data_IF_236319100503
#
_entry.id   IF_236319100503
#
_cell.length_a   1.000
_cell.length_b   1.000
_cell.length_c   1.000
_cell.angle_alpha   90.00
_cell.angle_beta   90.00
_cell.angle_gamma   90.00
#
_symmetry.space_group_name_H-M   'P 1'
#
loop_
_entity.id
_entity.type
_entity.pdbx_description
1 polymer ?
#
# COMPACT_ATOMS: atom_id res chain seq x y z
N UNK A 1 15.45 -43.40 -17.50
CA UNK A 1 14.32 -43.39 -17.00
C UNK A 1 14.10 -41.85 -16.63
N UNK A 2 14.14 -40.80 -16.82
CA UNK A 2 14.66 -39.33 -16.43
C UNK A 2 13.06 -39.20 -15.91
N UNK A 3 13.07 -39.31 -14.47
CA UNK A 3 12.49 -38.87 -13.42
C UNK A 3 12.14 -37.08 -13.54
N UNK A 4 10.38 -36.30 -14.39
CA UNK A 4 10.22 -35.39 -14.73
C UNK A 4 9.93 -35.12 -13.29
N UNK A 5 10.51 -34.04 -12.93
CA UNK A 5 10.64 -33.31 -11.36
C UNK A 5 9.72 -32.17 -11.71
N UNK A 6 8.69 -32.33 -11.69
CA UNK A 6 7.69 -31.40 -12.26
C UNK A 6 7.39 -30.27 -10.79
N UNK A 7 8.14 -29.49 -11.14
CA UNK A 7 8.46 -28.17 -10.58
C UNK A 7 7.21 -27.57 -10.04
N UNK A 8 6.91 -28.02 -8.75
CA UNK A 8 5.60 -27.69 -8.16
C UNK A 8 5.14 -26.14 -8.77
N UNK A 9 4.20 -25.47 -9.43
CA UNK A 9 3.79 -24.09 -9.68
C UNK A 9 4.04 -23.31 -8.57
N UNK A 10 4.94 -22.46 -8.42
CA UNK A 10 4.82 -21.34 -7.32
C UNK A 10 3.18 -20.82 -7.71
N UNK A 11 2.35 -20.54 -6.37
CA UNK A 11 1.25 -19.67 -6.23
C UNK A 11 1.41 -18.66 -5.20
N UNK A 12 0.64 -17.78 -5.38
CA UNK A 12 0.51 -16.99 -4.24
C UNK A 12 -1.00 -17.06 -3.47
N UNK A 13 -1.04 -16.96 -2.17
CA UNK A 13 -2.12 -17.28 -1.67
C UNK A 13 -2.63 -16.02 -0.83
N UNK A 14 -3.78 -16.08 -1.84
CA UNK A 14 -4.75 -14.51 -1.00
C UNK A 14 -6.01 -14.84 0.44
N UNK A 15 -5.68 -14.26 1.53
CA UNK A 15 -6.51 -14.07 2.36
C UNK A 15 -7.43 -13.22 2.23
N UNK A 16 -8.80 -13.76 2.54
CA UNK A 16 -10.03 -12.90 2.70
C UNK A 16 -9.55 -12.11 3.75
N UNK A 17 -9.55 -10.73 3.95
CA UNK A 17 -9.82 -9.82 5.12
C UNK A 17 -11.22 -9.36 5.25
N UNK A 18 -11.96 -9.58 6.26
CA UNK A 18 -13.53 -9.10 6.67
C UNK A 18 -13.56 -7.55 6.54
N UNK A 19 -14.37 -7.03 5.64
CA UNK A 19 -14.54 -5.74 5.21
C UNK A 19 -16.01 -4.99 5.49
N UNK A 20 -16.22 -3.99 5.96
CA UNK A 20 -17.76 -3.65 5.54
C UNK A 20 -17.74 -3.11 3.82
N UNK A 21 -18.42 -3.18 3.01
CA UNK A 21 -18.87 -2.67 1.63
C UNK A 21 -18.98 -1.08 1.99
N UNK A 22 -18.63 -0.71 0.51
CA UNK A 22 -18.25 -1.67 -0.63
C UNK A 22 -16.99 -1.82 -0.71
N UNK A 23 -15.70 -1.98 0.07
CA UNK A 23 -14.96 -2.53 -0.13
C UNK A 23 -14.41 -3.65 -0.49
N UNK A 24 -14.19 -4.49 -1.11
CA UNK A 24 -13.59 -5.94 -0.66
C UNK A 24 -12.44 -5.98 -0.69
N UNK A 25 -11.64 -7.01 0.64
CA UNK A 25 -10.29 -7.01 0.85
C UNK A 25 -9.53 -8.25 0.80
N UNK A 26 -8.55 -8.35 0.85
CA UNK A 26 -7.56 -9.65 0.06
C UNK A 26 -6.06 -9.23 1.24
N UNK A 27 -4.92 -10.02 1.73
CA UNK A 27 -4.56 -10.10 2.06
C UNK A 27 -3.25 -11.13 1.51
N UNK A 28 -2.10 -10.69 1.20
CA UNK A 28 -1.14 -11.41 0.60
C UNK A 28 0.21 -11.45 1.47
N UNK A 29 0.27 -12.70 2.25
CA UNK A 29 1.39 -12.68 3.39
C UNK A 29 2.72 -13.08 2.30
N UNK A 30 3.81 -11.73 2.82
CA UNK A 30 4.99 -11.87 2.24
C UNK A 30 5.98 -11.07 3.19
N UNK A 31 7.27 -11.17 2.91
CA UNK A 31 8.21 -10.84 4.31
C UNK A 31 8.91 -9.71 3.00
N UNK A 32 9.10 -8.25 4.21
CA UNK A 32 10.03 -7.33 3.29
C UNK A 32 11.25 -6.65 4.16
N UNK A 33 12.37 -6.95 3.66
CA UNK A 33 13.01 -7.19 1.98
C UNK A 33 12.49 -8.37 1.41
N UNK A 34 11.71 -8.31 0.64
CA UNK A 34 11.27 -9.71 -0.48
C UNK A 34 12.22 -10.14 -0.91
N UNK A 35 12.21 -11.60 -0.91
CA UNK A 35 13.43 -12.55 -1.80
C UNK A 35 13.38 -12.26 -3.06
N UNK A 36 14.87 -12.67 -3.56
CA UNK A 36 14.53 -12.18 -5.01
C UNK A 36 13.90 -13.07 -5.98
N UNK A 37 13.56 -14.74 -5.25
CA UNK A 37 12.63 -15.34 -5.43
C UNK A 37 11.25 -15.07 -5.68
N UNK A 38 10.98 -14.03 -4.80
CA UNK A 38 9.02 -13.59 -4.41
C UNK A 38 9.52 -12.42 -5.44
N UNK A 39 10.28 -11.70 -5.75
CA UNK A 39 10.18 -10.49 -6.34
C UNK A 39 9.30 -10.96 -7.51
N UNK A 40 9.75 -11.40 -8.62
CA UNK A 40 9.74 -11.72 -10.15
C UNK A 40 7.91 -12.44 -9.73
N UNK A 41 7.38 -13.35 -9.21
CA UNK A 41 5.87 -13.09 -8.83
C UNK A 41 5.11 -12.12 -8.76
N UNK A 42 5.61 -11.72 -7.37
CA UNK A 42 5.03 -10.51 -6.64
C UNK A 42 5.02 -9.32 -7.69
N UNK A 43 5.69 -9.03 -8.87
CA UNK A 43 5.50 -7.69 -9.34
C UNK A 43 4.82 -8.13 -10.65
N UNK A 44 4.57 -9.57 -11.31
CA UNK A 44 3.68 -10.13 -12.21
C UNK A 44 2.29 -9.95 -11.68
N UNK A 45 2.07 -10.35 -10.62
CA UNK A 45 0.82 -10.46 -9.98
C UNK A 45 -0.01 -8.57 -10.05
N UNK A 46 1.06 -7.85 -9.30
CA UNK A 46 0.67 -6.69 -9.17
C UNK A 46 0.61 -5.55 -10.11
N UNK A 47 1.42 -6.07 -11.23
CA UNK A 47 1.00 -5.48 -12.54
C UNK A 47 0.40 -6.24 -13.39
N UNK A 48 -0.24 -7.27 -12.83
CA UNK A 48 -1.77 -8.17 -13.93
C UNK A 48 -2.74 -7.08 -13.19
N UNK A 49 -2.86 -7.37 -11.55
CA UNK A 49 -3.89 -7.15 -10.78
C UNK A 49 -4.10 -5.47 -11.17
N UNK A 50 -3.38 -4.41 -11.26
CA UNK A 50 -3.12 -3.02 -11.78
C UNK A 50 -3.84 -2.90 -12.99
N UNK A 51 -2.94 -3.48 -14.27
CA UNK A 51 -4.22 -3.77 -15.36
C UNK A 51 -5.33 -3.83 -15.57
N UNK A 52 -5.45 -5.05 -14.89
CA UNK A 52 -7.09 -5.85 -14.95
C UNK A 52 -8.45 -5.01 -14.25
N UNK A 53 -7.26 -4.23 -13.05
CA UNK A 53 -7.92 -3.25 -12.20
C UNK A 53 -8.63 -1.75 -13.32
N UNK A 54 -8.04 -1.30 -14.35
CA UNK A 54 -7.63 -0.30 -15.14
C UNK A 54 -9.06 -1.13 -16.46
N UNK A 55 -8.71 -2.30 -16.61
CA UNK A 55 -9.65 -2.43 -17.96
C UNK A 55 -11.30 -1.94 -17.53
N UNK A 56 -11.77 -1.47 -18.48
CA UNK A 56 -13.01 -0.90 -18.79
C UNK A 56 -13.10 0.26 -18.08
N UNK A 57 -12.32 1.54 -17.40
CA UNK A 57 -12.15 2.15 -16.67
C UNK A 57 -11.61 3.21 -17.11
N UNK A 58 -11.07 4.74 -16.80
CA UNK A 58 -10.31 5.75 -16.66
C UNK A 58 -9.86 5.61 -15.85
N UNK A 59 -8.79 5.08 -14.77
CA UNK A 59 -8.32 5.16 -13.83
C UNK A 59 -6.82 5.87 -13.73
N UNK A 60 -6.43 6.83 -12.51
CA UNK A 60 -5.24 7.26 -12.55
C UNK A 60 -4.10 6.49 -11.46
N UNK A 61 -3.67 6.43 -11.95
CA UNK A 61 -2.35 5.65 -11.06
C UNK A 61 -1.47 6.29 -10.03
N UNK A 62 -1.47 6.84 -8.75
CA UNK A 62 -0.94 7.22 -7.90
C UNK A 62 0.12 6.31 -7.45
N UNK A 63 1.51 7.01 -6.67
CA UNK A 63 2.64 5.47 -6.48
C UNK A 63 3.52 6.53 -5.42
N UNK A 64 3.18 5.73 -3.73
CA UNK A 64 3.69 6.55 -2.99
C UNK A 64 4.90 5.74 -2.41
N UNK A 65 6.20 5.60 -1.99
CA UNK A 65 6.83 5.38 -1.20
C UNK A 65 6.98 5.43 -0.08
N UNK A 66 6.97 4.70 1.15
CA UNK A 66 6.84 5.26 2.60
C UNK A 66 8.61 4.98 3.02
N UNK A 67 9.11 6.25 3.42
CA UNK A 67 10.15 6.53 4.06
C UNK A 67 10.16 6.27 5.72
N UNK A 68 10.22 4.53 5.33
CA UNK A 68 10.64 4.15 6.91
C UNK A 68 11.79 3.54 7.42
N UNK A 69 12.04 3.53 8.84
CA UNK A 69 13.55 3.40 8.86
C UNK A 69 14.23 2.00 8.52
N UNK A 70 13.44 1.26 8.34
CA UNK A 70 13.89 -0.32 8.22
C UNK A 70 14.07 -0.70 6.59
N UNK A 71 13.56 0.01 5.47
CA UNK A 71 13.05 0.19 3.76
C UNK A 71 14.38 1.45 3.63
N UNK A 72 14.43 2.60 4.70
CA UNK A 72 15.04 3.50 4.52
C UNK A 72 16.99 2.86 3.04
N UNK A 73 17.65 2.01 4.23
CA UNK A 73 18.70 1.70 3.89
C UNK A 73 18.83 1.12 2.34
N UNK A 74 17.47 0.61 1.35
CA UNK A 74 18.01 0.59 0.13
C UNK A 74 17.11 0.88 -0.40
N UNK A 75 16.33 1.51 0.05
CA UNK A 75 15.25 2.91 -0.96
C UNK A 75 16.12 4.03 -1.13
N UNK A 76 16.59 4.52 -0.09
CA UNK A 76 17.46 5.82 -0.70
C UNK A 76 18.18 5.68 -1.50
N UNK A 77 18.74 4.90 -1.75
CA UNK A 77 19.92 4.79 -2.95
C UNK A 77 19.13 4.99 -4.30
N UNK A 78 18.29 4.25 -4.49
CA UNK A 78 17.45 4.29 -5.70
C UNK A 78 16.72 5.26 -5.51
N UNK A 79 15.78 5.77 -4.71
CA UNK A 79 15.69 7.28 -5.03
C UNK A 79 16.51 8.43 -5.40
N UNK A 80 17.47 8.74 -4.57
CA UNK A 80 18.25 9.37 -4.88
C UNK A 80 18.98 9.15 -6.42
N UNK A 81 19.23 8.58 -7.11
CA UNK A 81 19.58 7.73 -8.30
C UNK A 81 18.76 8.22 -9.27
N UNK A 82 17.00 7.84 -9.04
CA UNK A 82 15.98 8.34 -10.13
C UNK A 82 15.45 9.69 -9.40
N UNK A 83 16.08 10.42 -8.65
CA UNK A 83 15.17 11.74 -8.25
C UNK A 83 15.17 12.83 -9.25
N UNK A 84 15.34 12.91 -9.99
CA UNK A 84 15.48 13.42 -11.19
C UNK A 84 14.19 13.02 -12.28
N UNK A 85 14.14 11.78 -12.46
CA UNK A 85 13.38 10.97 -13.47
C UNK A 85 11.95 11.17 -12.73
N UNK A 86 11.98 10.67 -11.50
CA UNK A 86 11.04 10.47 -10.73
C UNK A 86 10.08 11.53 -9.87
N UNK A 87 10.53 12.67 -9.78
CA UNK A 87 10.24 13.89 -9.26
C UNK A 87 9.51 13.68 -8.26
N UNK A 88 10.11 13.14 -7.29
CA UNK A 88 9.54 12.93 -5.52
C UNK A 88 8.97 14.00 -4.66
N UNK A 89 7.82 13.97 -4.41
CA UNK A 89 7.27 15.24 -3.41
C UNK A 89 7.06 14.88 -2.28
N UNK A 90 7.53 15.28 -1.37
CA UNK A 90 6.97 14.74 0.32
C UNK A 90 5.81 15.35 0.77
N UNK A 91 5.28 14.32 1.03
CA UNK A 91 3.65 14.51 1.98
C UNK A 91 3.89 13.40 3.42
N UNK A 92 2.58 13.16 3.75
CA UNK A 92 2.33 12.44 5.10
C UNK A 92 1.21 11.33 4.70
N UNK A 93 1.62 10.08 5.55
CA UNK A 93 0.97 9.09 5.68
C UNK A 93 0.03 9.37 7.22
N UNK A 94 -1.29 9.17 6.90
CA UNK A 94 -1.92 9.45 8.26
C UNK A 94 -2.59 7.81 8.47
N UNK A 95 -2.64 7.40 10.09
CA UNK A 95 -3.21 6.76 10.17
C UNK A 95 -5.19 6.93 10.82
N UNK A 96 -5.88 6.91 10.09
CA UNK A 96 -7.10 7.44 10.15
C UNK A 96 -8.21 6.92 11.35
N UNK A 97 -7.48 5.51 11.84
CA UNK A 97 -8.29 4.27 12.67
C UNK A 97 -7.17 4.43 14.08
N UNK A 98 -6.44 5.36 14.12
CA UNK A 98 -5.38 5.99 15.00
C UNK A 98 -5.54 7.34 15.45
N UNK A 99 -4.98 7.85 16.60
CA UNK A 99 -4.44 9.01 17.09
C UNK A 99 -3.46 10.13 16.11
N UNK A 100 -4.25 10.80 15.44
CA UNK A 100 -3.31 12.13 15.06
C UNK A 100 -2.11 12.17 15.23
N UNK A 101 -0.93 12.38 14.41
CA UNK A 101 0.48 12.62 14.34
C UNK A 101 0.95 13.88 15.66
N UNK A 102 1.60 13.65 16.36
CA UNK A 102 1.81 15.03 17.63
C UNK A 102 3.66 14.70 17.93
N UNK A 103 4.11 15.96 17.76
CA UNK A 103 5.38 16.21 18.13
C UNK A 103 6.23 15.16 19.15
N UNK A 104 7.22 14.40 19.30
CA UNK A 104 8.46 14.02 20.54
C UNK A 104 8.16 15.31 21.25
N UNK A 105 7.53 14.93 22.88
CA UNK A 105 7.74 15.56 23.78
C UNK A 105 8.85 14.91 24.63
N UNK A 106 9.62 16.10 26.08
CA UNK A 106 9.97 15.52 26.49
C UNK A 106 10.29 14.19 27.16
N UNK A 107 9.07 14.35 27.61
CA UNK A 107 8.04 13.24 28.27
C UNK A 107 8.58 11.65 27.41
N UNK A 108 8.65 12.04 25.76
CA UNK A 108 8.59 10.39 25.35
C UNK A 108 9.98 10.27 25.25
N UNK A 109 11.02 11.26 25.55
CA UNK A 109 12.06 10.68 25.45
C UNK A 109 12.50 10.20 26.66
N UNK A 110 12.11 11.17 28.04
CA UNK A 110 12.18 10.07 29.46
C UNK A 110 11.79 8.74 29.66
N UNK A 111 10.91 8.41 28.96
CA UNK A 111 10.24 7.27 28.91
C UNK A 111 10.79 5.80 28.68
N UNK A 112 12.05 6.11 27.46
CA UNK A 112 12.95 4.56 27.04
C UNK A 112 13.53 4.64 27.97
N UNK A 113 13.31 3.12 27.54
CA UNK A 113 14.72 2.52 28.13
C UNK A 113 15.39 2.21 27.11
N UNK A 114 16.42 1.37 27.59
CA UNK A 114 17.99 1.50 27.01
C UNK A 114 17.75 0.18 25.45
N UNK A 115 18.06 0.81 24.64
CA UNK A 115 17.69 -0.06 23.43
C UNK A 115 16.44 0.52 22.80
N UNK A 116 15.16 0.97 22.83
CA UNK A 116 14.04 1.27 22.89
C UNK A 116 14.25 2.46 21.77
N UNK A 117 13.60 2.47 20.68
CA UNK A 117 13.49 3.47 19.67
C UNK A 117 12.25 4.75 19.76
N UNK A 118 12.36 5.85 20.01
CA UNK A 118 11.06 6.76 20.41
C UNK A 118 9.99 6.08 19.21
N UNK A 119 8.66 6.71 19.67
CA UNK A 119 7.59 6.57 19.20
C UNK A 119 7.83 7.12 17.54
N UNK A 120 7.19 6.82 16.61
CA UNK A 120 7.12 7.16 15.47
C UNK A 120 6.15 8.52 15.25
N UNK A 121 6.62 9.89 15.24
CA UNK A 121 6.13 11.10 15.37
C UNK A 121 4.92 11.36 14.15
N UNK A 122 5.78 10.70 12.87
CA UNK A 122 5.17 11.09 11.52
C UNK A 122 5.69 9.95 10.45
N UNK A 123 4.67 9.72 9.52
CA UNK A 123 5.02 8.79 9.02
C UNK A 123 5.13 9.47 6.95
N UNK A 124 6.91 9.22 7.03
CA UNK A 124 6.99 10.12 5.67
C UNK A 124 6.43 9.44 4.01
N UNK A 125 6.14 10.26 2.95
CA UNK A 125 5.90 9.48 2.21
C UNK A 125 6.39 10.37 1.13
N UNK A 126 6.97 9.92 0.09
CA UNK A 126 7.58 10.75 -1.32
C UNK A 126 6.34 10.28 -2.57
N UNK A 127 5.31 10.96 -2.97
CA UNK A 127 4.80 10.48 -4.01
C UNK A 127 5.48 10.78 -5.72
N UNK A 128 5.31 9.92 -6.41
CA UNK A 128 5.78 10.11 -7.74
C UNK A 128 5.25 10.99 -8.56
N UNK A 129 5.56 12.50 -9.08
CA UNK A 129 4.78 12.92 -9.73
C UNK A 129 5.23 13.00 -11.04
N UNK A 130 6.12 12.28 -11.46
CA UNK A 130 6.30 12.46 -12.78
C UNK A 130 5.35 11.65 -13.58
N UNK A 131 5.70 11.19 -15.32
CA UNK A 131 5.14 10.81 -15.93
C UNK A 131 4.60 9.21 -15.76
N UNK A 132 3.73 8.64 -16.04
CA UNK A 132 3.04 7.71 -16.11
C UNK A 132 3.74 6.39 -16.21
N UNK A 133 4.53 6.39 -17.05
CA UNK A 133 6.28 5.50 -16.98
C UNK A 133 7.40 5.40 -15.91
N UNK A 134 7.40 6.70 -15.70
CA UNK A 134 8.02 6.85 -14.46
C UNK A 134 7.75 6.60 -13.04
N UNK A 135 6.39 6.33 -12.96
CA UNK A 135 5.97 6.06 -11.89
C UNK A 135 5.18 4.74 -12.25
N UNK A 136 5.21 4.16 -13.18
CA UNK A 136 5.00 2.42 -13.15
C UNK A 136 7.02 1.72 -12.95
N UNK A 137 8.18 2.46 -13.34
CA UNK A 137 9.33 2.10 -13.13
C UNK A 137 9.65 1.84 -11.86
N UNK A 138 9.00 3.43 -10.90
CA UNK A 138 9.54 3.49 -9.68
C UNK A 138 8.92 2.51 -8.97
N UNK A 139 7.60 2.43 -8.83
CA UNK A 139 7.02 1.33 -7.89
C UNK A 139 7.18 -0.14 -8.28
N UNK A 140 7.65 -0.83 -9.58
CA UNK A 140 8.39 -2.11 -9.90
C UNK A 140 9.78 -1.88 -9.29
N UNK A 141 10.85 -1.15 -9.58
CA UNK A 141 11.86 -1.00 -8.97
C UNK A 141 11.77 -1.05 -6.83
N UNK A 142 10.52 -0.07 -6.23
CA UNK A 142 10.77 -0.50 -5.15
C UNK A 142 9.49 -1.59 -4.41
N UNK A 143 8.82 -2.46 -5.37
CA UNK A 143 8.29 -3.28 -4.70
C UNK A 143 9.00 -4.25 -4.14
N UNK A 144 8.60 -5.01 -2.98
CA UNK A 144 9.17 -6.10 -2.03
C UNK A 144 10.08 -5.44 -1.33
N UNK A 145 10.17 -3.83 -1.14
CA UNK A 145 11.07 -3.31 -0.30
C UNK A 145 10.03 -2.60 1.05
N UNK A 146 8.72 -2.92 1.11
CA UNK A 146 8.06 -2.90 2.49
C UNK A 146 7.32 -1.45 2.47
N UNK A 147 7.78 -0.94 1.29
CA UNK A 147 6.99 0.43 1.40
C UNK A 147 6.20 0.98 0.32
N UNK A 148 6.03 0.64 -0.99
CA UNK A 148 5.03 0.87 -1.65
C UNK A 148 3.73 1.15 -1.33
N UNK A 149 3.34 2.12 -1.72
CA UNK A 149 1.32 1.95 -1.70
C UNK A 149 1.58 2.73 -3.36
N UNK A 150 0.25 2.20 -4.04
CA UNK A 150 -0.50 2.37 -4.82
C UNK A 150 -1.94 2.62 -4.65
N UNK A 151 -2.51 3.31 -5.22
CA UNK A 151 -3.39 4.00 -5.30
C UNK A 151 -4.19 4.11 -6.90
N UNK A 152 -5.15 3.63 -7.54
CA UNK A 152 -6.28 3.92 -8.49
C UNK A 152 -7.47 4.26 -8.01
N UNK A 153 -7.45 5.68 -8.99
CA UNK A 153 -8.70 6.44 -8.49
C UNK A 153 -9.48 7.09 -9.72
N UNK A 154 -10.91 7.57 -10.15
CA UNK A 154 -11.37 7.63 -10.72
C UNK A 154 -10.72 9.19 -11.24
N UNK A 155 -10.92 10.06 -10.31
CA UNK A 155 -10.22 11.52 -9.94
C UNK A 155 -9.13 11.27 -10.96
N UNK A 156 -8.76 12.83 -11.43
CA UNK A 156 -7.11 13.15 -11.43
C UNK A 156 -6.61 13.20 -10.30
N UNK A 157 -5.31 13.48 -10.22
CA UNK A 157 -4.28 13.52 -9.48
C UNK A 157 -4.72 14.64 -8.36
N UNK A 158 -5.17 15.86 -8.91
CA UNK A 158 -4.57 16.79 -8.30
C UNK A 158 -6.65 16.97 -7.80
N UNK A 159 -7.20 16.17 -7.84
CA UNK A 159 -8.79 15.70 -7.74
C UNK A 159 -8.68 14.77 -5.99
N UNK A 160 -7.81 13.73 -6.51
CA UNK A 160 -7.75 13.14 -5.54
C UNK A 160 -7.07 13.49 -4.26
N UNK A 161 -5.45 14.24 -4.63
CA UNK A 161 -5.02 14.96 -3.62
C UNK A 161 -5.69 15.86 -1.91
N UNK A 162 -6.75 16.67 -3.42
CA UNK A 162 -7.73 17.64 -2.75
C UNK A 162 -8.39 16.83 -1.77
N UNK A 163 -9.51 15.93 -2.57
CA UNK A 163 -9.96 15.20 -1.09
C UNK A 163 -9.41 14.14 -0.20
N UNK A 164 -8.30 13.70 -0.38
CA UNK A 164 -7.38 13.05 0.93
C UNK A 164 -7.13 14.35 1.94
N UNK A 165 -6.68 15.38 1.74
CA UNK A 165 -6.12 16.58 2.17
C UNK A 165 -7.32 16.68 3.47
N UNK A 166 -8.99 16.91 2.72
CA UNK A 166 -9.62 18.00 2.98
C UNK A 166 -10.64 16.22 3.86
N UNK A 167 -10.56 15.09 3.91
CA UNK A 167 -10.54 14.35 4.98
C UNK A 167 -9.52 14.07 5.90
N UNK A 168 -8.41 14.14 5.62
CA UNK A 168 -7.39 13.55 6.38
C UNK A 168 -6.52 14.76 7.69
N UNK A 169 -6.87 16.15 7.31
CA UNK A 169 -6.39 17.30 7.38
C UNK A 169 -7.11 17.66 9.42
N UNK A 170 -7.94 17.61 8.76
CA UNK A 170 -8.87 18.46 10.22
C UNK A 170 -8.78 17.63 11.47
N UNK A 171 -8.45 16.24 12.01
CA UNK A 171 -7.91 15.60 13.13
C UNK A 171 -6.73 15.81 13.21
N UNK A 172 -5.86 16.98 12.67
CA UNK A 172 -4.34 17.16 13.09
C UNK A 172 -4.67 18.27 13.50
N UNK A 173 -4.21 18.46 14.88
CA UNK A 173 -4.04 19.85 15.61
C UNK A 173 -2.98 20.21 15.39
N UNK A 174 -1.80 20.08 15.56
CA UNK A 174 -0.60 20.50 15.54
C UNK A 174 -0.22 20.88 14.41
N UNK A 175 0.44 22.51 14.15
CA UNK A 175 0.88 23.47 12.79
C UNK A 175 1.93 22.92 12.28
N UNK A 176 2.72 21.94 12.88
CA UNK A 176 4.16 21.18 12.07
C UNK A 176 3.26 19.98 11.69
N UNK A 177 2.58 19.80 11.42
CA UNK A 177 2.30 18.81 10.59
C UNK A 177 1.16 19.07 9.60
N UNK A 178 0.59 20.20 9.21
CA UNK A 178 -0.44 21.06 9.22
C UNK A 178 0.12 21.42 7.45
N UNK A 179 0.93 21.66 7.23
CA UNK A 179 1.94 22.30 6.48
C UNK A 179 2.31 21.14 5.24
N UNK A 180 1.50 20.12 5.01
CA UNK A 180 2.39 19.26 3.99
C UNK A 180 2.01 18.91 2.71
N UNK A 181 2.67 18.97 1.64
CA UNK A 181 1.81 18.87 0.17
C UNK A 181 0.27 17.79 -0.06
N UNK A 182 0.82 16.71 0.52
CA UNK A 182 -0.21 16.23 0.62
C UNK A 182 -0.44 15.17 1.84
N UNK A 183 -1.58 14.51 2.27
CA UNK A 183 -2.13 13.92 2.97
C UNK A 183 -3.00 12.53 2.22
N UNK A 184 -2.45 11.52 2.49
CA UNK A 184 -2.77 9.96 2.46
C UNK A 184 -3.24 8.72 3.43
N UNK A 185 -3.98 7.81 3.38
CA UNK A 185 -4.37 7.28 4.24
C UNK A 185 -3.55 5.83 4.33
N UNK A 186 -3.43 5.47 5.73
CA UNK A 186 -2.35 4.01 6.08
C UNK A 186 -3.59 3.30 6.65
N UNK A 187 -3.44 1.81 6.04
CA UNK A 187 -4.58 1.38 7.00
C UNK A 187 -3.60 0.22 6.62
N UNK A 188 -4.02 -0.90 8.21
CA UNK A 188 -3.82 -2.33 8.22
C UNK A 188 -4.98 -3.31 8.04
N UNK A 189 -4.60 -4.75 7.87
CA UNK A 189 -5.30 -5.39 7.78
C UNK A 189 -6.51 -5.18 9.30
N UNK A 190 -6.18 -4.81 10.53
CA UNK A 190 -6.71 -4.37 12.00
C UNK A 190 -7.67 -3.22 11.58
N UNK A 191 -7.47 -2.49 10.66
CA UNK A 191 -8.58 -1.37 10.25
C UNK A 191 -9.70 -1.54 10.00
N UNK A 192 -9.86 -2.45 9.12
CA UNK A 192 -11.35 -3.01 8.45
C UNK A 192 -11.83 -4.19 9.56
N UNK A 193 -11.12 -4.48 10.61
CA UNK A 193 -12.29 -5.03 11.44
C UNK A 193 -13.46 -4.45 12.37
N UNK A 194 -13.23 -2.81 12.55
CA UNK A 194 -14.18 -2.14 12.96
C UNK A 194 -14.39 -0.90 12.24
N UNK A 195 -14.12 -0.82 11.13
CA UNK A 195 -14.87 0.24 10.27
C UNK A 195 -16.17 0.38 9.70
N UNK A 196 -16.64 1.08 9.60
CA UNK A 196 -17.91 1.75 9.18
C UNK A 196 -17.83 1.48 7.35
N UNK A 197 -18.98 1.72 6.70
CA UNK A 197 -19.12 1.88 5.70
C UNK A 197 -18.53 3.34 5.38
N UNK A 198 -19.01 4.35 5.95
CA UNK A 198 -18.58 5.71 5.39
C UNK A 198 -17.27 6.09 6.25
N UNK A 199 -16.49 5.02 7.26
CA UNK A 199 -15.16 5.12 7.41
C UNK A 199 -14.54 4.71 6.44
N UNK A 200 -14.73 3.83 5.78
CA UNK A 200 -13.86 3.51 4.68
C UNK A 200 -13.75 4.47 3.68
N UNK A 201 -15.33 4.92 3.16
CA UNK A 201 -14.99 5.81 1.88
C UNK A 201 -14.47 7.09 2.31
N UNK A 202 -14.61 7.56 2.99
CA UNK A 202 -13.85 8.67 4.18
C UNK A 202 -12.20 8.76 3.99
N UNK A 203 -12.07 7.50 4.13
CA UNK A 203 -10.62 6.90 4.15
C UNK A 203 -9.89 6.70 2.63
N UNK A 204 -10.54 6.23 2.36
CA UNK A 204 -10.10 6.15 0.77
C UNK A 204 -9.90 7.00 -0.32
N UNK A 205 -11.11 8.20 0.28
CA UNK A 205 -11.32 9.22 -0.91
C UNK A 205 -12.02 9.00 -2.18
N UNK A 206 -12.59 7.87 -2.31
CA UNK A 206 -12.80 7.20 -3.67
C UNK A 206 -12.02 6.27 -4.19
N UNK A 207 -10.76 6.19 -3.78
CA UNK A 207 -9.95 5.01 -4.65
C UNK A 207 -10.61 3.81 -5.02
N UNK A 208 -10.41 3.49 -5.90
CA UNK A 208 -10.79 2.04 -6.86
C UNK A 208 -10.31 0.93 -6.24
N UNK A 209 -8.97 1.12 -6.21
CA UNK A 209 -8.29 0.14 -5.82
C UNK A 209 -7.03 1.12 -4.58
N UNK A 210 -6.76 -0.06 -3.58
CA UNK A 210 -5.48 0.51 -3.15
C UNK A 210 -5.00 -0.65 -2.40
N UNK A 211 -3.48 -0.57 -2.94
CA UNK A 211 -2.33 -1.85 -2.50
C UNK A 211 -1.18 -1.36 -1.96
N UNK A 212 -1.02 -1.79 -0.77
CA UNK A 212 -0.29 -1.52 0.10
C UNK A 212 0.92 -2.67 0.39
N UNK A 213 2.09 -2.35 0.97
CA UNK A 213 3.15 -2.78 1.22
C UNK A 213 3.01 -2.97 2.79
N UNK A 214 2.19 -3.51 3.91
CA UNK A 214 1.77 -3.39 4.92
C UNK A 214 3.23 -3.95 5.67
N UNK A 215 3.98 -3.12 6.90
CA UNK A 215 4.95 -4.03 7.14
C UNK A 215 4.33 -4.22 9.05
N UNK A 216 3.01 -3.70 8.74
CA UNK A 216 2.83 -3.73 10.28
C UNK A 216 1.78 -5.36 10.19
N UNK A 217 1.05 -5.56 9.00
CA UNK A 217 0.59 -6.92 8.96
C UNK A 217 1.26 -8.21 8.41
N UNK A 218 3.00 -7.50 7.66
CA UNK A 218 4.02 -8.47 7.24
C UNK A 218 3.20 -8.99 5.52
N UNK A 219 2.83 -8.19 4.94
CA UNK A 219 2.15 -8.66 3.39
C UNK A 219 1.86 -7.68 2.68
N UNK A 220 1.52 -7.80 1.32
CA UNK A 220 0.55 -6.98 0.69
C UNK A 220 -1.27 -6.46 0.84
N UNK A 221 -1.34 -5.76 1.38
CA UNK A 221 -2.51 -5.48 1.71
C UNK A 221 -3.23 -4.86 0.24
N UNK A 222 -4.46 -5.59 -0.17
CA UNK A 222 -5.46 -5.04 -1.05
C UNK A 222 -6.40 -4.69 -0.71
N UNK A 223 -6.88 -3.64 -1.21
CA UNK A 223 -8.36 -3.40 -1.10
C UNK A 223 -9.18 -2.80 -2.06
N UNK A 224 -10.29 -2.34 -2.67
CA UNK A 224 -10.59 -2.97 -4.03
C UNK A 224 -12.47 -2.30 -3.52
N UNK A 225 -12.63 -1.37 -4.26
CA UNK A 225 -13.75 -0.78 -4.16
C UNK A 225 -15.01 -1.63 -5.32
N UNK A 226 -14.38 -2.11 -6.39
CA UNK A 226 -15.29 -2.93 -6.89
C UNK A 226 -14.91 -4.25 -6.73
N UNK A 227 -16.00 -5.81 -6.71
CA UNK A 227 -15.90 -6.64 -6.34
C UNK A 227 -14.38 -7.38 -7.14
N UNK A 228 -13.79 -7.80 -6.29
CA UNK A 228 -11.80 -8.41 -6.64
C UNK A 228 -12.61 -9.65 -7.07
N UNK A 229 -13.86 -10.50 -6.95
CA UNK A 229 -13.90 -11.33 -7.58
C UNK A 229 -13.70 -11.42 -9.33
N UNK A 230 -14.13 -11.01 -10.04
CA UNK A 230 -13.68 -11.07 -11.58
C UNK A 230 -12.66 -10.74 -11.79
N UNK A 231 -11.87 -9.55 -11.12
CA UNK A 231 -10.57 -9.54 -11.26
C UNK A 231 -9.42 -10.36 -10.96
N UNK A 232 -9.79 -11.28 -9.78
CA UNK A 232 -8.93 -12.39 -9.52
C UNK A 232 -8.73 -13.16 -10.66
N UNK A 233 -10.55 -13.98 -10.72
CA UNK A 233 -10.42 -15.06 -11.65
C UNK A 233 -9.90 -14.40 -13.23
N UNK A 234 -9.75 -13.14 -13.57
CA UNK A 234 -8.64 -12.90 -14.90
C UNK A 234 -7.46 -13.09 -14.89
N UNK A 235 -7.09 -13.28 -13.60
CA UNK A 235 -5.69 -13.46 -13.31
C UNK A 235 -5.53 -14.99 -13.43
N UNK A 236 -6.63 -15.89 -13.53
CA UNK A 236 -6.29 -17.09 -12.97
C UNK A 236 -6.61 -17.65 -11.95
N UNK A 237 -7.02 -16.89 -10.76
CA UNK A 237 -7.12 -16.97 -9.83
C UNK A 237 -8.17 -18.08 -9.38
N UNK A 238 -8.13 -19.08 -8.46
CA UNK A 238 -9.05 -19.92 -7.92
C UNK A 238 -9.35 -20.26 -6.34
N UNK A 239 -10.50 -19.89 -6.16
CA UNK A 239 -11.05 -19.65 -4.53
C UNK A 239 -11.27 -21.27 -4.11
N UNK A 240 -10.18 -21.22 -2.69
CA UNK A 240 -10.15 -22.66 -2.13
C UNK A 240 -11.33 -22.68 -1.45
N UNK A 241 -11.88 -23.80 -1.40
CA UNK A 241 -12.63 -25.12 -0.56
C UNK A 241 -12.09 -25.07 0.96
N UNK A 242 -12.43 -24.33 1.81
CA UNK A 242 -11.27 -24.38 3.48
C UNK A 242 -11.83 -23.75 4.28
N UNK A 243 -11.49 -24.45 5.48
CA UNK A 243 -12.06 -23.30 6.84
C UNK A 243 -11.61 -22.21 6.80
N UNK A 244 -10.74 -21.10 6.35
CA UNK A 244 -10.18 -20.17 5.40
C UNK A 244 -10.30 -20.13 4.35
N UNK A 245 -11.51 -19.46 3.29
CA UNK A 245 -11.28 -18.98 1.96
C UNK A 245 -10.38 -18.18 1.77
N UNK A 246 -9.44 -18.77 0.42
CA UNK A 246 -8.46 -17.96 0.54
C UNK A 246 -8.08 -18.06 -1.33
N UNK A 247 -7.59 -17.19 -2.21
CA UNK A 247 -7.38 -17.16 -3.42
C UNK A 247 -6.26 -17.70 -3.73
N UNK A 248 -5.98 -18.68 -4.69
CA UNK A 248 -4.79 -19.35 -4.99
C UNK A 248 -4.50 -18.63 -6.47
N UNK A 249 -3.55 -17.87 -6.64
CA UNK A 249 -3.03 -17.03 -8.00
C UNK A 249 -1.71 -17.88 -8.90
N UNK A 250 -2.07 -18.07 -9.83
CA UNK A 250 -0.67 -19.06 -10.16
C UNK A 250 0.05 -17.70 -10.67
N UNK A 251 1.52 -18.10 -10.20
CA UNK A 251 3.23 -16.97 -11.07
C UNK A 251 3.20 -17.68 -12.35
#
# INVERSE_FOLDING_TARGET
METSTESARKSLQLRIVRSAAPYEVVFLKSKFPASQDDLAPLNGFVSRLVAAACLGHKLHLEVFAQLIPLAQVEQMPRMTDHAREWQPIMGLGIWPDREPPTPLTKGDFLKLLPGQRPRTAKYKLCRISASEKAREQAWTSLLGTGAILLVLAADDSAAFLKKTKDALLPPIRDESFRHSSFYVPLVECKSFDSARPEQLESWFCGASLYVRESTEDGGLLIASREPLRPILESLGARLTDGSHAEWQVPC
#
